data_IF_127747642773
#
_entry.id   IF_127747642773
#
_cell.length_a   1.000
_cell.length_b   1.000
_cell.length_c   1.000
_cell.angle_alpha   90.00
_cell.angle_beta   90.00
_cell.angle_gamma   90.00
#
_symmetry.space_group_name_H-M   'P 1'
#
loop_
_entity.id
_entity.type
_entity.pdbx_description
1 polymer ?
#
# COMPACT_ATOMS: atom_id res chain seq x y z
N UNK A 1 -22.67 -12.62 1.06
CA UNK A 1 -21.74 -12.44 1.05
C UNK A 1 -21.34 -12.23 2.69
N UNK A 2 -20.72 -12.96 3.32
CA UNK A 2 -20.78 -12.61 4.55
C UNK A 2 -20.32 -10.88 5.45
N UNK A 3 -21.21 -10.54 6.06
CA UNK A 3 -20.26 -9.31 6.46
C UNK A 3 -18.97 -9.11 6.94
N UNK A 4 -18.39 -8.27 6.57
CA UNK A 4 -16.74 -8.28 7.10
C UNK A 4 -16.55 -6.92 7.40
N UNK A 5 -15.74 -6.33 8.78
CA UNK A 5 -15.17 -5.57 9.50
C UNK A 5 -13.78 -4.98 9.14
N UNK A 6 -13.32 -4.30 9.15
CA UNK A 6 -11.96 -3.99 8.91
C UNK A 6 -11.59 -3.22 10.19
N UNK A 7 -10.32 -3.77 11.02
CA UNK A 7 -9.59 -3.55 12.54
C UNK A 7 -8.04 -3.14 11.77
N UNK A 8 -8.26 -1.27 11.94
CA UNK A 8 -6.73 -0.91 11.64
C UNK A 8 -5.99 -1.22 12.82
N UNK A 9 -6.50 -1.42 14.04
CA UNK A 9 -5.22 -2.15 14.92
C UNK A 9 -4.42 -3.04 14.19
N UNK A 10 -4.90 -4.09 13.61
CA UNK A 10 -4.11 -5.03 13.48
C UNK A 10 -2.91 -4.88 12.51
N UNK A 11 -2.90 -3.80 12.14
CA UNK A 11 -1.40 -3.00 11.22
C UNK A 11 -0.43 -3.09 12.02
N UNK A 12 -0.60 -2.85 13.11
CA UNK A 12 0.65 -2.46 14.01
C UNK A 12 1.67 -3.48 14.40
N UNK A 13 0.83 -4.94 14.38
CA UNK A 13 1.58 -6.26 14.16
C UNK A 13 1.41 -7.20 13.13
N UNK A 14 1.31 -6.18 12.02
CA UNK A 14 0.84 -7.70 10.26
C UNK A 14 2.02 -7.82 9.65
N UNK A 15 3.46 -6.91 10.17
CA UNK A 15 4.47 -7.14 9.80
C UNK A 15 4.82 -6.92 8.12
N UNK A 16 3.71 -5.43 8.01
CA UNK A 16 4.04 -4.51 6.31
C UNK A 16 3.21 -5.84 5.07
N UNK A 17 2.18 -6.72 4.95
CA UNK A 17 1.68 -7.39 4.37
C UNK A 17 1.47 -7.00 2.80
N UNK A 18 1.05 -5.79 3.18
CA UNK A 18 0.19 -5.16 2.67
C UNK A 18 1.16 -4.45 1.37
N UNK A 19 2.46 -4.23 2.21
CA UNK A 19 4.11 -3.59 1.36
C UNK A 19 4.76 -4.58 0.64
N UNK A 20 4.79 -5.78 0.99
CA UNK A 20 5.72 -7.16 0.44
C UNK A 20 4.62 -7.61 -0.30
N UNK A 21 6.00 -7.82 -1.46
CA UNK A 21 4.95 -8.59 -2.71
C UNK A 21 5.45 -8.26 -4.22
N UNK A 22 5.16 -8.99 -5.35
CA UNK A 22 5.46 -8.54 -6.08
C UNK A 22 3.88 -7.72 -7.30
N UNK A 23 4.18 -6.48 -7.78
CA UNK A 23 3.43 -5.99 -8.19
C UNK A 23 3.43 -4.00 -9.14
N UNK A 24 2.90 -3.59 -9.20
CA UNK A 24 3.07 -2.31 -9.14
C UNK A 24 1.76 -1.57 -7.95
N UNK A 25 2.26 -0.36 -7.75
CA UNK A 25 1.23 0.56 -6.99
C UNK A 25 1.02 1.66 -7.72
N UNK A 26 0.60 1.79 -8.68
CA UNK A 26 -0.29 2.95 -9.37
C UNK A 26 -0.76 3.82 -8.72
N UNK A 27 -0.09 5.41 -8.85
CA UNK A 27 -0.57 6.32 -8.30
C UNK A 27 -1.27 7.65 -9.35
N UNK A 28 -2.30 8.39 -9.11
CA UNK A 28 -2.23 9.44 -9.63
C UNK A 28 -2.22 10.90 -9.17
N UNK A 29 -1.89 11.43 -10.41
CA UNK A 29 -1.49 12.99 -10.02
C UNK A 29 -1.42 13.75 -8.78
N UNK A 30 -3.30 13.51 -8.13
CA UNK A 30 -2.97 13.72 -6.77
C UNK A 30 -2.21 13.43 -5.47
N UNK A 31 -2.12 12.02 -5.83
CA UNK A 31 -1.57 11.35 -4.67
C UNK A 31 0.07 11.34 -4.68
N UNK A 32 0.21 11.48 -5.86
CA UNK A 32 1.90 11.90 -6.34
C UNK A 32 1.92 13.38 -5.08
N UNK A 33 1.10 14.49 -5.87
CA UNK A 33 1.72 15.65 -5.06
C UNK A 33 0.89 15.75 -3.73
N UNK A 34 0.33 14.62 -3.23
CA UNK A 34 0.12 15.11 -1.69
C UNK A 34 0.99 13.96 -0.51
N UNK A 35 2.27 12.89 -1.58
CA UNK A 35 3.05 12.39 -0.98
C UNK A 35 4.56 13.24 -0.98
N UNK A 36 4.51 13.53 -2.07
CA UNK A 36 5.40 14.84 -2.10
C UNK A 36 5.41 15.98 -1.49
N UNK A 37 4.25 16.41 -1.12
CA UNK A 37 3.82 17.38 0.11
C UNK A 37 4.25 17.03 1.55
N UNK A 38 3.96 15.47 2.08
CA UNK A 38 4.10 15.14 2.87
C UNK A 38 5.21 14.84 3.16
N UNK A 39 6.68 14.48 1.70
CA UNK A 39 8.04 13.82 1.95
C UNK A 39 9.05 15.66 2.24
N UNK A 40 8.01 16.66 2.06
CA UNK A 40 8.63 17.99 1.64
C UNK A 40 9.49 18.13 1.29
N UNK A 41 9.43 17.54 -0.42
CA UNK A 41 9.98 17.53 -1.81
C UNK A 41 9.29 17.98 -2.88
N UNK A 42 10.21 18.87 -3.89
CA UNK A 42 9.39 18.77 -4.79
C UNK A 42 8.79 17.92 -5.97
N UNK A 43 7.73 18.36 -6.87
CA UNK A 43 7.31 17.49 -7.81
C UNK A 43 8.49 16.78 -8.34
N UNK A 44 9.35 17.05 -8.97
CA UNK A 44 10.42 16.84 -9.89
C UNK A 44 11.17 15.70 -9.08
N UNK A 45 11.49 15.91 -7.85
CA UNK A 45 12.78 15.16 -7.16
C UNK A 45 11.58 13.92 -6.79
N UNK A 46 10.62 13.88 -6.28
CA UNK A 46 9.68 12.75 -6.09
C UNK A 46 9.40 12.15 -7.02
N UNK A 47 9.40 12.69 -8.42
CA UNK A 47 9.18 11.94 -9.58
C UNK A 47 10.18 11.13 -9.99
N UNK A 48 11.80 11.79 -9.57
CA UNK A 48 12.91 11.25 -9.96
C UNK A 48 13.11 9.87 -9.16
N UNK A 49 13.14 10.21 -8.06
CA UNK A 49 13.54 9.46 -6.93
C UNK A 49 12.36 8.14 -6.45
N UNK A 50 11.08 8.29 -6.55
CA UNK A 50 9.98 7.53 -5.98
C UNK A 50 8.90 6.60 -7.96
N UNK A 51 9.01 7.13 -8.66
CA UNK A 51 8.48 7.01 -9.78
C UNK A 51 9.00 6.13 -10.67
N UNK A 52 8.26 5.03 -11.71
CA UNK A 52 8.40 4.52 -12.74
C UNK A 52 7.10 4.45 -14.08
N UNK A 53 7.55 4.79 -14.82
CA UNK A 53 6.32 4.73 -15.53
C UNK A 53 6.64 3.23 -16.42
N UNK A 54 5.51 2.59 -16.42
CA UNK A 54 4.49 1.35 -17.09
C UNK A 54 3.09 2.00 -17.43
N UNK A 55 3.57 1.16 -19.00
CA UNK A 55 2.20 1.29 -19.17
C UNK A 55 1.16 2.43 -19.70
N UNK A 56 1.80 3.33 -19.74
CA UNK A 56 1.16 5.28 -19.53
C UNK A 56 1.04 5.38 -18.15
N UNK A 57 1.13 4.87 -17.44
CA UNK A 57 0.55 5.12 -15.52
C UNK A 57 1.88 5.48 -14.39
N UNK A 58 1.72 5.68 -13.64
CA UNK A 58 2.91 6.19 -12.66
C UNK A 58 2.95 5.07 -11.72
N UNK A 59 3.88 4.19 -11.22
CA UNK A 59 3.75 3.40 -9.77
C UNK A 59 5.03 3.87 -9.14
N UNK A 60 4.81 3.38 -8.04
CA UNK A 60 5.96 3.61 -6.70
C UNK A 60 7.05 2.55 -7.61
N UNK A 61 8.21 2.83 -6.89
CA UNK A 61 8.99 1.88 -6.91
C UNK A 61 9.59 1.10 -5.92
N UNK A 62 10.04 0.17 -6.36
CA UNK A 62 10.38 -1.41 -4.90
C UNK A 62 11.60 -0.94 -4.40
N UNK A 63 12.06 -1.00 -3.32
CA UNK A 63 12.83 -0.61 -2.39
C UNK A 63 14.17 -1.59 -2.76
N UNK A 64 15.03 -0.66 -3.02
CA UNK A 64 16.54 -1.55 -3.81
C UNK A 64 17.00 -2.71 -2.98
N UNK A 65 16.56 -3.02 -1.80
CA UNK A 65 17.44 -3.66 -0.88
C UNK A 65 16.56 -5.10 -1.03
N UNK A 66 15.07 -4.95 -1.28
CA UNK A 66 14.84 -6.41 -1.21
C UNK A 66 14.39 -6.83 -2.40
N UNK A 67 13.87 -5.50 -3.04
CA UNK A 67 13.60 -5.77 -4.57
C UNK A 67 11.90 -6.28 -4.81
N UNK A 68 11.28 -6.47 -3.80
CA UNK A 68 10.19 -7.02 -3.76
C UNK A 68 9.37 -6.22 -2.86
N UNK A 69 10.16 -5.33 -1.73
CA UNK A 69 8.83 -4.05 -1.10
C UNK A 69 8.80 -3.06 -1.51
N UNK A 70 7.45 -2.30 -1.41
CA UNK A 70 7.86 -1.20 -1.82
C UNK A 70 9.07 -0.25 -1.08
N UNK A 71 9.38 1.28 -1.46
CA UNK A 71 10.42 1.36 -1.64
C UNK A 71 9.95 2.75 -0.15
N UNK A 72 8.86 2.83 0.29
CA UNK A 72 8.35 3.61 1.35
C UNK A 72 8.20 2.61 2.65
N UNK A 73 8.32 1.10 2.58
CA UNK A 73 8.38 0.18 3.67
C UNK A 73 9.96 0.48 4.17
N UNK A 74 9.13 1.23 5.64
CA UNK A 74 10.59 0.90 6.35
C UNK A 74 10.54 -1.23 7.27
N UNK A 75 12.11 -1.48 6.84
CA UNK A 75 11.69 -2.91 7.02
C UNK A 75 12.45 -3.51 8.82
N UNK A 76 12.72 -2.28 8.92
CA UNK A 76 12.91 -2.40 10.96
C UNK A 76 11.97 -2.35 11.67
N UNK A 77 10.95 -1.39 11.21
CA UNK A 77 10.14 -0.93 11.87
C UNK A 77 8.62 -2.32 11.17
N UNK A 78 8.69 -2.41 9.93
CA UNK A 78 7.57 -3.01 9.30
C UNK A 78 6.52 -2.09 9.20
N UNK A 79 6.99 -0.51 9.24
CA UNK A 79 6.02 0.50 8.79
C UNK A 79 5.93 0.99 8.13
N UNK A 80 5.04 1.37 7.20
CA UNK A 80 4.76 2.31 6.14
C UNK A 80 5.08 3.84 6.50
N UNK A 81 6.25 3.98 5.77
CA UNK A 81 6.60 5.82 5.81
C UNK A 81 6.10 7.18 5.39
N UNK A 82 5.03 6.40 4.73
CA UNK A 82 4.12 7.83 4.18
C UNK A 82 2.48 7.02 4.27
N UNK A 83 2.56 6.39 5.73
CA UNK A 83 1.12 5.50 5.87
C UNK A 83 0.17 6.64 6.45
N UNK A 84 0.00 8.02 6.42
CA UNK A 84 -1.32 8.97 6.20
C UNK A 84 -1.52 9.58 4.98
N UNK A 85 -0.60 9.37 4.34
CA UNK A 85 -1.10 9.47 2.92
C UNK A 85 -1.04 8.55 1.93
N UNK A 86 -0.66 7.36 2.06
CA UNK A 86 -0.97 5.97 1.51
C UNK A 86 -1.78 6.58 0.42
N UNK A 87 -1.64 6.08 -1.33
CA UNK A 87 -2.21 5.91 -2.25
C UNK A 87 -3.53 4.91 -2.51
N UNK A 88 -4.22 5.48 -2.92
CA UNK A 88 -5.77 4.42 -2.77
C UNK A 88 -5.72 3.34 -2.72
N UNK A 89 -4.94 2.51 -3.41
CA UNK A 89 -4.82 0.96 -4.16
C UNK A 89 -3.99 0.72 -2.62
N UNK A 90 -3.08 1.34 -1.81
CA UNK A 90 -2.38 0.68 -0.73
C UNK A 90 -3.56 0.67 0.33
N UNK A 91 -4.57 1.77 0.24
CA UNK A 91 -6.15 2.05 1.61
C UNK A 91 -6.59 0.93 1.34
N UNK A 92 -7.12 0.55 -0.04
CA UNK A 92 -8.14 -0.59 -0.36
C UNK A 92 -7.86 -1.78 0.41
N UNK A 93 -6.49 -2.03 0.15
CA UNK A 93 -5.90 -3.63 0.75
C UNK A 93 -7.01 -4.04 1.53
N UNK A 94 -6.82 -5.19 1.70
CA UNK A 94 -7.24 -6.15 0.81
C UNK A 94 -7.96 -6.36 0.14
N UNK A 95 -9.02 -5.69 -0.05
CA UNK A 95 -10.87 -5.48 -0.58
C UNK A 95 -10.11 -5.33 -2.08
N UNK A 96 -9.31 -5.45 -2.68
CA UNK A 96 -9.05 -5.08 -4.35
C UNK A 96 -10.32 -5.92 -5.06
N UNK A 97 -10.74 -5.65 -6.08
CA UNK A 97 -12.06 -6.20 -6.67
C UNK A 97 -11.48 -7.41 -7.04
N UNK A 98 -10.06 -7.99 -7.86
CA UNK A 98 -9.55 -8.48 -8.38
C UNK A 98 -9.21 -10.34 -7.08
N UNK A 99 -9.26 -9.22 -5.82
CA UNK A 99 -9.52 -10.81 -4.71
C UNK A 99 -10.13 -11.57 -4.61
N UNK A 100 -10.22 -13.11 -4.99
CA UNK A 100 -11.39 -13.75 -4.81
C UNK A 100 -11.50 -13.66 -3.22
N UNK A 101 -12.91 -14.09 -3.08
CA UNK A 101 -13.66 -14.55 -1.72
C UNK A 101 -12.58 -15.82 -1.13
N UNK A 102 -12.81 -15.19 -0.12
CA UNK A 102 -11.61 -16.36 1.04
C UNK A 102 -9.93 -16.26 0.83
N UNK A 103 -9.75 -15.21 -0.05
CA UNK A 103 -8.12 -14.51 -0.16
C UNK A 103 -8.04 -13.22 0.94
N UNK A 104 -9.19 -13.02 1.46
CA UNK A 104 -8.97 -11.48 2.69
C UNK A 104 -8.49 -12.15 4.11
N UNK A 105 -7.99 -13.42 4.11
CA UNK A 105 -7.60 -14.00 5.07
C UNK A 105 -6.24 -13.92 5.85
N UNK A 106 -5.38 -13.30 4.47
CA UNK A 106 -3.88 -13.59 4.36
C UNK A 106 -3.75 -11.56 5.20
N UNK A 107 -5.01 -11.37 5.44
CA UNK A 107 -4.77 -9.77 6.35
C UNK A 107 -5.59 -9.93 7.64
N UNK A 108 -4.49 -9.99 8.68
CA UNK A 108 -5.56 -9.77 10.02
C UNK A 108 -5.76 -8.82 10.68
N UNK A 109 -6.35 -7.96 9.86
CA UNK A 109 -7.36 -6.62 10.29
C UNK A 109 -8.66 -7.15 9.30
N UNK A 110 -8.82 -8.24 8.82
CA UNK A 110 -10.18 -8.81 8.03
C UNK A 110 -10.83 -9.43 9.14
N UNK A 111 -12.00 -9.03 9.86
CA UNK A 111 -12.69 -9.82 10.42
C UNK A 111 -14.26 -10.19 9.74
N UNK A 112 -14.59 -11.43 10.33
CA UNK A 112 -15.69 -12.27 9.23
C UNK A 112 -16.80 -12.11 10.42
N UNK A 113 -17.63 -11.56 10.33
CA UNK A 113 -18.85 -11.10 11.09
C UNK A 113 -19.85 -12.85 11.11
N UNK A 114 -19.58 -13.22 11.90
CA UNK A 114 -20.66 -14.56 12.04
C UNK A 114 -22.38 -13.74 12.17
N UNK A 115 -23.09 -14.22 10.89
CA UNK A 115 -24.43 -13.95 11.43
C UNK A 115 -25.17 -14.73 11.99
N UNK A 116 -25.59 -14.12 13.54
CA UNK A 116 -26.38 -14.82 14.48
C UNK A 116 -27.82 -15.01 13.86
#
# INVERSE_FOLDING_TARGET
MKPIRFNSQACASCGARCCLGEGYVFVKQAEIEQIAKFLGMSLGDFAIQYLRRVEGAYSLLESPETHKACVFLDIESSHCRIYPVRPRQCRTYPFWEWLKEGDLTHCPGVEFIKET
#
